data_IF_300863932844
#
_entry.id   IF_300863932844
#
_cell.length_a   1.000
_cell.length_b   1.000
_cell.length_c   1.000
_cell.angle_alpha   90.00
_cell.angle_beta   90.00
_cell.angle_gamma   90.00
#
_symmetry.space_group_name_H-M   'P 1'
#
loop_
_entity.id
_entity.type
_entity.pdbx_description
1 polymer ?
#
# COMPACT_ATOMS: atom_id res chain seq x y z
N UNK A 1 -3.59 13.19 -7.66
CA UNK A 1 -2.51 11.75 -7.34
C UNK A 1 -2.90 11.16 -7.22
N UNK A 2 -2.35 9.69 -8.07
CA UNK A 2 -2.78 8.58 -7.89
C UNK A 2 -1.86 7.57 -6.48
N UNK A 3 -3.32 6.82 -5.95
CA UNK A 3 -2.71 6.62 -4.55
C UNK A 3 -3.69 5.65 -4.60
N UNK A 4 -3.27 4.01 -4.02
CA UNK A 4 -2.93 2.80 -4.01
C UNK A 4 -3.35 2.74 -2.71
N UNK A 5 -4.43 1.82 -2.02
CA UNK A 5 -4.37 1.59 -0.90
C UNK A 5 -4.84 0.06 -0.80
N UNK A 6 -3.65 -0.49 0.16
CA UNK A 6 -4.18 -2.36 0.29
C UNK A 6 -4.58 -2.79 1.51
N UNK A 7 -5.67 -3.30 1.55
CA UNK A 7 -6.47 -3.36 2.58
C UNK A 7 -7.72 -2.40 3.20
N UNK A 8 -8.95 -2.96 2.87
CA UNK A 8 -9.83 -2.54 2.90
C UNK A 8 -10.64 -2.94 4.68
N UNK A 9 -9.83 -3.13 5.71
CA UNK A 9 -10.05 -3.06 6.94
C UNK A 9 -10.37 -2.01 7.36
N UNK A 10 -10.11 -1.42 9.07
CA UNK A 10 -10.08 -0.35 10.05
C UNK A 10 -9.31 0.62 9.36
N UNK A 11 -8.13 -0.09 9.34
CA UNK A 11 -6.88 1.11 8.90
C UNK A 11 -6.87 1.35 7.61
N UNK A 12 -7.07 0.50 6.38
CA UNK A 12 -6.66 1.29 5.27
C UNK A 12 -8.43 1.88 4.94
N UNK A 13 -9.65 1.66 5.02
CA UNK A 13 -10.39 2.44 5.31
C UNK A 13 -10.63 3.86 5.94
N UNK A 14 -9.74 3.91 7.14
CA UNK A 14 -9.79 5.47 7.61
C UNK A 14 -9.21 6.00 6.66
N UNK A 15 -7.79 5.77 5.87
CA UNK A 15 -6.77 6.38 5.25
C UNK A 15 -7.13 6.44 4.19
N UNK A 16 -8.34 5.63 3.46
CA UNK A 16 -9.00 5.87 2.09
C UNK A 16 -10.11 7.30 2.38
N UNK A 17 -11.40 6.97 3.70
CA UNK A 17 -11.83 7.82 3.59
C UNK A 17 -10.99 9.58 3.81
N UNK A 18 -10.03 9.34 4.43
CA UNK A 18 -9.02 10.77 4.34
C UNK A 18 -8.54 11.22 3.13
N UNK A 19 -8.06 10.19 2.29
CA UNK A 19 -7.39 10.84 0.98
C UNK A 19 -8.60 10.83 -0.04
N UNK A 20 -9.43 10.31 -0.20
CA UNK A 20 -10.65 10.36 -1.12
C UNK A 20 -11.26 11.94 -1.19
N UNK A 21 -10.91 12.37 0.42
CA UNK A 21 -11.75 13.63 0.80
C UNK A 21 -11.29 15.30 -0.53
N UNK A 22 -10.01 14.65 -0.78
CA UNK A 22 -9.42 15.77 -1.87
C UNK A 22 -9.51 15.13 -3.65
N UNK A 23 -10.30 16.28 -4.04
CA UNK A 23 -10.93 16.12 -5.48
C UNK A 23 -9.52 15.09 -6.17
N UNK A 24 -8.94 15.80 -5.71
CA UNK A 24 -6.97 15.77 -6.58
C UNK A 24 -6.33 14.61 -6.72
N UNK A 25 -7.08 13.62 -5.63
CA UNK A 25 -6.60 12.77 -5.22
C UNK A 25 -7.60 11.39 -5.82
N UNK A 26 -6.70 10.40 -7.27
CA UNK A 26 -7.75 9.41 -7.63
C UNK A 26 -7.42 7.91 -6.27
N UNK A 27 -8.29 7.61 -6.02
CA UNK A 27 -7.78 6.63 -4.93
C UNK A 27 -8.40 5.26 -5.36
N UNK A 28 -7.52 3.95 -5.21
CA UNK A 28 -8.28 2.81 -5.58
C UNK A 28 -7.73 2.20 -4.45
N UNK A 29 -8.66 1.07 -3.78
CA UNK A 29 -8.93 0.47 -2.35
C UNK A 29 -8.60 -1.27 -2.98
N UNK A 30 -7.57 -2.11 -2.37
CA UNK A 30 -7.31 -3.53 -2.93
C UNK A 30 -7.76 -3.94 -1.50
N UNK A 31 -8.44 -5.56 -1.70
CA UNK A 31 -8.61 -6.23 -0.74
C UNK A 31 -9.40 -7.52 -1.38
N UNK A 32 -8.99 -8.68 -0.44
CA UNK A 32 -9.46 -10.17 -0.65
C UNK A 32 -11.13 -9.87 -0.50
N UNK A 33 -11.71 -9.04 -0.09
CA UNK A 33 -12.93 -9.15 0.85
C UNK A 33 -13.86 -8.10 -0.06
N UNK A 34 -14.74 -8.89 -1.06
CA UNK A 34 -15.61 -7.84 -1.76
C UNK A 34 -16.27 -7.30 -0.50
N UNK A 35 -17.24 -7.72 0.61
CA UNK A 35 -18.10 -6.85 0.84
C UNK A 35 -17.33 -5.50 1.43
N UNK A 36 -16.14 -5.69 2.00
CA UNK A 36 -15.52 -4.47 2.36
C UNK A 36 -15.30 -3.61 1.24
N UNK A 37 -15.23 -4.00 0.27
CA UNK A 37 -14.46 -2.72 -0.90
C UNK A 37 -16.24 -2.42 -1.40
N UNK A 38 -17.21 -2.91 -1.26
CA UNK A 38 -18.69 -2.91 -2.11
C UNK A 38 -19.36 -2.00 -0.98
N UNK A 39 -18.83 -1.89 0.69
CA UNK A 39 -19.45 -1.20 1.50
C UNK A 39 -19.04 0.14 1.24
N UNK A 40 -17.94 0.25 0.85
CA UNK A 40 -16.58 1.25 0.86
C UNK A 40 -17.03 2.07 0.30
N UNK A 41 -17.21 1.65 -1.01
CA UNK A 41 -17.26 2.11 -2.20
C UNK A 41 -18.70 2.71 -2.29
N UNK A 42 -19.96 2.05 -1.24
CA UNK A 42 -20.84 3.06 -1.57
C UNK A 42 -20.86 4.11 -0.91
N UNK A 43 -20.44 4.39 -0.04
CA UNK A 43 -19.78 5.76 0.94
C UNK A 43 -18.92 7.04 0.68
N UNK A 44 -17.90 6.17 -0.23
CA UNK A 44 -17.08 7.26 -0.59
C UNK A 44 -16.49 7.00 -2.23
N UNK A 45 -15.79 7.71 -2.96
CA UNK A 45 -15.59 7.88 -4.77
C UNK A 45 -14.35 7.10 -4.37
N UNK A 46 -14.30 6.00 -4.52
CA UNK A 46 -12.87 5.36 -4.78
C UNK A 46 -13.26 4.15 -6.08
N UNK A 47 -12.27 3.55 -6.29
CA UNK A 47 -12.20 2.78 -7.19
C UNK A 47 -11.73 1.59 -6.59
N UNK A 48 -12.48 0.25 -6.49
CA UNK A 48 -11.83 -1.02 -6.29
C UNK A 48 -11.21 -2.56 -7.03
N UNK A 49 -10.31 -2.87 -6.28
CA UNK A 49 -9.57 -4.33 -7.13
C UNK A 49 -9.73 -5.34 -5.64
N UNK A 50 -10.52 -6.34 -6.42
CA UNK A 50 -10.76 -7.47 -5.13
C UNK A 50 -9.37 -8.52 -5.84
N UNK A 51 -8.63 -9.52 -4.96
CA UNK A 51 -7.41 -9.91 -5.53
C UNK A 51 -6.04 -9.64 -3.91
N UNK A 52 -5.24 -10.47 -3.81
CA UNK A 52 -4.38 -10.83 -2.86
C UNK A 52 -3.61 -9.51 -3.49
N UNK A 53 -3.38 -8.35 -2.56
CA UNK A 53 -2.50 -7.46 -2.02
C UNK A 53 -0.69 -7.54 -2.78
N UNK A 54 -0.36 -8.52 -2.69
CA UNK A 54 0.81 -9.02 -2.89
C UNK A 54 1.25 -9.66 -4.70
N UNK A 55 0.10 -9.37 -4.95
CA UNK A 55 0.20 -10.39 -6.47
C UNK A 55 0.30 -9.16 -7.59
N UNK A 56 1.42 -9.82 -8.55
CA UNK A 56 2.02 -8.51 -9.46
C UNK A 56 0.27 -8.34 -10.64
N UNK A 57 -0.28 -8.96 -10.59
CA UNK A 57 -1.65 -9.10 -11.23
C UNK A 57 -2.70 -8.42 -10.60
N UNK A 58 -3.27 -8.28 -9.48
CA UNK A 58 -3.90 -7.53 -8.69
C UNK A 58 -3.28 -5.97 -8.72
N UNK A 59 -1.83 -5.55 -8.43
CA UNK A 59 -1.52 -4.18 -8.26
C UNK A 59 -1.29 -3.52 -10.13
N UNK A 60 -1.14 -4.92 -10.92
CA UNK A 60 -1.38 -4.31 -12.38
C UNK A 60 -2.60 -3.57 -12.78
N UNK A 61 -3.68 -4.36 -12.00
CA UNK A 61 -5.07 -4.21 -12.18
C UNK A 61 -5.43 -2.60 -11.20
N UNK A 62 -4.58 -2.96 -10.08
CA UNK A 62 -5.26 -2.19 -9.23
C UNK A 62 -4.59 -0.26 -10.03
N UNK A 63 -3.60 -0.55 -11.26
CA UNK A 63 -2.95 0.80 -11.55
C UNK A 63 -1.33 1.04 -11.07
N UNK A 64 -0.80 0.13 -10.75
CA UNK A 64 0.38 0.22 -10.20
C UNK A 64 1.33 1.11 -11.19
N UNK A 65 1.03 0.38 -12.30
CA UNK A 65 2.19 1.28 -13.53
C UNK A 65 2.28 2.84 -13.36
N UNK A 66 0.77 3.13 -13.01
CA UNK A 66 0.69 4.87 -12.85
C UNK A 66 0.45 5.61 -11.52
N UNK A 67 0.74 4.22 -10.63
CA UNK A 67 0.43 5.09 -8.85
C UNK A 67 2.06 5.80 -8.70
N UNK A 68 1.18 6.89 -7.90
CA UNK A 68 2.00 7.91 -7.14
C UNK A 68 2.62 7.06 -6.02
N UNK A 69 1.81 6.53 -5.63
CA UNK A 69 2.17 5.91 -4.02
C UNK A 69 1.03 4.89 -3.78
N UNK A 70 1.79 3.83 -2.82
CA UNK A 70 0.70 2.86 -2.77
C UNK A 70 1.45 2.91 -0.96
N UNK A 71 0.05 2.37 -0.57
CA UNK A 71 0.15 2.50 0.89
C UNK A 71 -0.72 0.78 1.59
N UNK A 72 0.36 0.20 1.77
CA UNK A 72 -0.24 -1.52 2.40
C UNK A 72 -0.30 -1.08 3.69
N UNK A 73 -1.36 -1.86 4.18
CA UNK A 73 -2.33 -1.37 5.55
C UNK A 73 -3.43 -2.41 5.25
N UNK A 74 -2.65 -3.66 5.01
CA UNK A 74 -3.27 -4.67 5.40
C UNK A 74 -2.81 -5.47 6.83
N UNK A 75 -3.35 -6.41 7.27
CA UNK A 75 -3.32 -7.18 8.76
C UNK A 75 -2.20 -7.84 8.64
N UNK A 76 -1.33 -7.88 7.87
CA UNK A 76 -0.18 -8.88 7.07
C UNK A 76 1.43 -8.06 7.13
N UNK A 77 2.00 -8.04 7.73
CA UNK A 77 3.16 -7.49 7.39
C UNK A 77 3.93 -7.63 6.42
N UNK A 78 3.86 -9.39 6.18
CA UNK A 78 4.45 -10.15 5.23
C UNK A 78 3.96 -9.48 3.91
N UNK A 79 2.48 -9.30 3.93
CA UNK A 79 2.53 -8.91 2.45
C UNK A 79 2.48 -7.13 2.24
N UNK A 80 2.54 -6.71 3.43
CA UNK A 80 3.18 -5.13 3.03
C UNK A 80 3.91 -4.88 2.51
N UNK A 81 5.40 -5.71 2.98
CA UNK A 81 6.51 -5.65 2.89
C UNK A 81 6.67 -6.20 1.15
N UNK A 82 5.68 -7.13 0.63
CA UNK A 82 6.11 -7.84 -0.64
C UNK A 82 5.43 -6.81 -1.58
N UNK A 83 4.19 -6.56 -0.65
CA UNK A 83 3.29 -5.82 -2.13
C UNK A 83 4.45 -4.24 -2.60
N UNK A 84 5.04 -3.93 -1.12
CA UNK A 84 5.95 -2.41 -1.60
C UNK A 84 7.13 -3.15 -2.67
N UNK A 85 7.50 -4.08 -2.04
CA UNK A 85 8.68 -4.61 -3.05
C UNK A 85 8.43 -4.93 -4.68
N UNK A 86 7.38 -5.76 -4.55
CA UNK A 86 6.67 -5.80 -5.84
C UNK A 86 6.40 -4.60 -6.33
N UNK A 87 5.69 -3.89 -6.03
CA UNK A 87 5.31 -2.46 -6.67
C UNK A 87 7.02 -1.29 -6.63
N UNK A 88 7.46 -1.47 -6.61
CA UNK A 88 8.71 -1.17 -6.89
C UNK A 88 9.60 -2.05 -7.75
N UNK A 89 9.80 -3.00 -7.68
CA UNK A 89 10.72 -3.49 -8.90
C UNK A 89 9.83 -3.89 -10.08
N UNK A 90 8.65 -3.89 -10.32
CA UNK A 90 7.98 -3.99 -11.29
C UNK A 90 7.65 -2.69 -12.19
N UNK A 91 7.02 -2.04 -11.21
CA UNK A 91 6.10 -0.56 -11.52
C UNK A 91 6.97 0.93 -11.57
N UNK A 92 8.07 0.70 -10.49
CA UNK A 92 8.59 1.79 -9.85
C UNK A 92 8.15 2.64 -9.64
N UNK A 93 7.14 2.24 -8.73
CA UNK A 93 6.75 3.04 -7.83
C UNK A 93 6.88 4.06 -6.76
N UNK A 94 7.26 5.24 -7.42
CA UNK A 94 8.00 6.37 -6.31
C UNK A 94 7.85 6.34 -4.71
N UNK A 95 6.66 5.83 -4.11
CA UNK A 95 6.40 6.15 -3.07
C UNK A 95 5.47 5.26 -2.09
N UNK A 96 6.50 4.40 -1.63
CA UNK A 96 5.64 3.11 -0.93
C UNK A 96 5.90 3.61 1.01
N UNK A 97 4.60 2.66 1.38
CA UNK A 97 4.41 3.17 2.79
C UNK A 97 3.87 1.56 3.40
N UNK A 98 4.36 0.91 4.21
CA UNK A 98 3.55 0.16 4.55
C UNK A 98 3.61 -0.09 6.46
N UNK A 99 2.48 -0.61 6.73
CA UNK A 99 2.24 -0.94 7.77
C UNK A 99 2.81 -1.93 8.62
N UNK A 100 3.57 -1.72 9.67
CA UNK A 100 4.44 -2.89 10.11
C UNK A 100 4.03 -3.06 11.36
N UNK A 101 3.54 -3.50 12.29
CA UNK A 101 2.72 -4.03 13.44
C UNK A 101 3.70 -5.17 14.41
N UNK A 102 4.41 -6.12 14.12
CA UNK A 102 5.67 -6.99 14.56
C UNK A 102 6.81 -6.07 15.16
N UNK A 103 7.40 -6.29 16.22
CA UNK A 103 8.49 -5.56 16.49
C UNK A 103 9.59 -6.43 16.05
N UNK A 104 9.28 -7.71 15.68
CA UNK A 104 10.51 -8.37 15.23
C UNK A 104 11.01 -7.64 13.96
N UNK A 105 9.94 -7.16 12.91
CA UNK A 105 10.74 -6.22 12.24
C UNK A 105 10.88 -4.87 12.00
N UNK A 106 10.49 -4.56 13.19
CA UNK A 106 10.37 -2.79 13.78
C UNK A 106 11.75 -2.71 14.28
N UNK A 107 12.34 -3.71 14.83
CA UNK A 107 13.55 -3.56 15.76
C UNK A 107 14.64 -3.58 14.57
N UNK A 108 14.02 -3.80 13.38
CA UNK A 108 15.38 -4.49 12.50
C UNK A 108 14.78 -3.55 11.30
N UNK A 109 15.33 -1.86 11.36
CA UNK A 109 14.81 -1.40 10.29
C UNK A 109 16.36 -1.38 9.45
N UNK A 110 16.98 -2.15 9.30
CA UNK A 110 18.03 -1.94 8.28
C UNK A 110 17.53 -2.78 6.92
N UNK A 111 16.59 -3.82 7.55
CA UNK A 111 15.62 -4.32 6.66
C UNK A 111 15.04 -3.93 5.36
N UNK A 112 14.30 -2.37 6.20
CA UNK A 112 13.87 -1.27 5.08
C UNK A 112 14.51 -0.37 4.65
N UNK A 113 14.51 -0.67 3.11
CA UNK A 113 15.61 0.37 2.20
C UNK A 113 14.56 2.14 1.35
N UNK A 114 14.83 3.35 1.65
CA UNK A 114 14.23 3.79 0.68
C UNK A 114 14.69 3.57 -0.77
N UNK A 115 13.58 4.19 -2.02
CA UNK A 115 13.71 3.70 -2.90
C UNK A 115 14.67 5.20 -3.47
N UNK A 116 14.45 6.53 -3.00
CA UNK A 116 14.65 7.32 -3.26
C UNK A 116 16.27 7.44 -3.86
N UNK A 117 16.25 8.43 -5.01
CA UNK A 117 17.40 7.75 -5.72
C UNK A 117 17.95 7.15 -6.25
N UNK A 118 17.95 5.85 -5.91
CA UNK A 118 18.28 4.22 -5.79
C UNK A 118 17.55 3.21 -7.15
N UNK A 119 18.50 3.14 -8.04
CA UNK A 119 18.12 2.37 -9.21
C UNK A 119 17.50 0.78 -8.31
N UNK A 120 16.58 0.24 -9.18
CA UNK A 120 15.96 -1.12 -8.52
C UNK A 120 16.81 -2.18 -8.19
N UNK A 121 17.85 -2.47 -8.77
CA UNK A 121 19.01 -3.38 -9.06
C UNK A 121 19.84 -3.26 -7.63
N UNK A 122 20.17 -1.98 -6.69
CA UNK A 122 20.94 -1.94 -6.35
C UNK A 122 20.39 -1.80 -4.63
N UNK A 123 18.62 -2.04 -4.61
CA UNK A 123 18.36 -2.46 -2.97
C UNK A 123 19.09 -3.18 -2.46
N UNK A 124 19.06 -3.60 -0.96
CA UNK A 124 19.89 -4.42 -0.14
C UNK A 124 18.80 -4.99 0.75
N UNK A 125 17.83 -4.38 0.88
CA UNK A 125 16.43 -4.94 1.32
C UNK A 125 15.08 -4.54 0.83
N UNK A 126 14.10 -4.48 1.85
CA UNK A 126 12.63 -4.56 1.31
C UNK A 126 12.80 -2.99 0.79
N UNK A 127 11.80 -2.66 -0.68
CA UNK A 127 11.65 -1.76 -1.21
C UNK A 127 10.74 -0.14 -0.14
N UNK A 128 10.69 -0.07 0.99
CA UNK A 128 9.62 0.56 1.95
C UNK A 128 10.52 2.19 2.31
N UNK A 129 9.94 3.07 1.54
CA UNK A 129 10.39 4.32 1.88
C UNK A 129 10.24 4.78 3.84
N UNK A 130 8.52 4.54 4.25
CA UNK A 130 7.94 4.98 5.18
C UNK A 130 7.60 3.64 5.83
N UNK A 131 7.65 3.22 7.22
CA UNK A 131 6.76 2.11 7.91
C UNK A 131 6.32 2.61 8.85
N UNK A 132 4.98 2.41 9.37
CA UNK A 132 4.29 3.24 10.42
C UNK A 132 3.71 1.76 11.21
N UNK A 133 3.27 1.94 12.53
CA UNK A 133 2.92 1.12 13.34
C UNK A 133 1.29 1.46 13.79
N UNK A 134 0.39 0.47 13.91
CA UNK A 134 -1.01 1.18 14.13
C UNK A 134 -1.13 2.05 14.88
N UNK A 135 -0.12 2.67 16.45
CA UNK A 135 -0.13 3.71 17.25
C UNK A 135 -0.44 4.75 16.18
N UNK A 136 0.92 4.81 15.34
CA UNK A 136 0.68 6.27 14.77
C UNK A 136 -0.11 6.58 13.53
N UNK A 137 -1.39 5.60 13.56
CA UNK A 137 -2.29 5.80 12.49
C UNK A 137 -3.42 6.19 13.23
N UNK A 138 -3.42 6.27 14.31
CA UNK A 138 -4.60 6.44 15.05
C UNK A 138 -4.84 7.83 15.69
#
# INVERSE_FOLDING_TARGET
MKIIILGAGQVGRTAAQHLAREEANDVTVVDTDDELLRDLQDRIDIRTVQGNAASPMTLEMAGAADADMIVALTNSDEVNMVACQVAWSLFGTKTKIARIRSEAFARRPEIFVSTEGAPPTELSGFAVDMYVSPEELV
#
